data_IF_165285150500
#
_entry.id   IF_165285150500
#
_cell.length_a   1.000
_cell.length_b   1.000
_cell.length_c   1.000
_cell.angle_alpha   90.00
_cell.angle_beta   90.00
_cell.angle_gamma   90.00
#
_symmetry.space_group_name_H-M   'P 1'
#
loop_
_entity.id
_entity.type
_entity.pdbx_description
1 polymer ?
#
# COMPACT_ATOMS: atom_id res chain seq x y z
N UNK A 1 -18.63 -13.02 -6.47
CA UNK A 1 -17.71 -13.75 -7.44
C UNK A 1 -16.73 -13.00 -7.46
N UNK A 2 -15.64 -13.17 -7.95
CA UNK A 2 -14.43 -12.69 -8.22
C UNK A 2 -14.62 -11.64 -9.34
N UNK A 3 -14.04 -10.59 -9.20
CA UNK A 3 -14.16 -9.42 -10.28
C UNK A 3 -13.31 -10.02 -11.75
N UNK A 4 -14.14 -9.50 -12.58
CA UNK A 4 -13.33 -10.08 -14.28
C UNK A 4 -11.79 -9.74 -14.28
N UNK A 5 -10.91 -10.32 -14.92
CA UNK A 5 -9.72 -9.72 -15.02
C UNK A 5 -9.38 -8.36 -15.31
N UNK A 6 -9.99 -8.53 -16.26
CA UNK A 6 -9.93 -6.48 -16.91
C UNK A 6 -10.17 -5.87 -15.60
N UNK A 7 -11.14 -6.31 -14.46
CA UNK A 7 -11.65 -5.20 -13.71
C UNK A 7 -10.72 -5.24 -12.72
N UNK A 8 -9.99 -6.48 -12.45
CA UNK A 8 -8.86 -6.54 -11.43
C UNK A 8 -7.90 -6.08 -12.08
N UNK A 9 -7.50 -5.63 -13.07
CA UNK A 9 -6.23 -5.16 -14.02
C UNK A 9 -6.22 -3.88 -13.96
N UNK A 10 -7.71 -2.50 -13.58
CA UNK A 10 -7.71 -1.59 -13.52
C UNK A 10 -7.53 -1.51 -12.25
N UNK A 11 -8.52 -2.06 -11.31
CA UNK A 11 -8.70 -2.10 -9.76
C UNK A 11 -8.61 -2.67 -8.64
N UNK A 12 -7.52 -3.53 -8.76
CA UNK A 12 -6.88 -4.21 -8.15
C UNK A 12 -6.22 -4.20 -6.96
N UNK A 13 -5.28 -2.87 -6.96
CA UNK A 13 -4.51 -2.58 -6.33
C UNK A 13 -4.63 -0.96 -5.92
N UNK A 14 -6.42 -0.31 -5.45
CA UNK A 14 -6.67 0.81 -5.43
C UNK A 14 -6.65 1.07 -4.23
N UNK A 15 -5.75 1.70 -3.07
CA UNK A 15 -5.97 2.48 -2.22
C UNK A 15 -7.17 3.41 -1.66
N UNK A 16 -7.49 2.92 -0.81
CA UNK A 16 -9.20 4.30 -0.76
C UNK A 16 -8.78 5.14 0.69
N UNK A 17 -7.93 6.40 -0.13
CA UNK A 17 -8.08 7.49 0.66
C UNK A 17 -9.43 8.08 1.55
N UNK A 18 -8.80 8.11 3.18
CA UNK A 18 -10.18 8.92 3.83
C UNK A 18 -10.65 10.24 4.01
N UNK A 19 -9.71 11.14 3.22
CA UNK A 19 -9.85 12.22 2.86
C UNK A 19 -10.75 12.83 2.89
N UNK A 20 -11.70 12.51 2.27
CA UNK A 20 -13.43 12.84 1.69
C UNK A 20 -13.33 13.25 -0.18
N UNK A 21 -11.70 13.64 -0.23
CA UNK A 21 -11.53 13.64 -1.80
C UNK A 21 -10.55 12.57 -1.78
N UNK A 22 -11.35 11.66 -2.74
CA UNK A 22 -10.94 10.58 -3.47
C UNK A 22 -10.22 10.58 -5.02
N UNK A 23 -9.28 10.91 -5.45
CA UNK A 23 -8.21 10.61 -6.54
C UNK A 23 -8.97 9.59 -7.25
N UNK A 24 -8.87 9.47 -8.74
CA UNK A 24 -9.54 8.25 -9.24
C UNK A 24 -7.91 7.41 -9.61
N UNK A 25 -6.83 7.68 -9.27
CA UNK A 25 -5.35 7.24 -9.42
C UNK A 25 -5.12 7.02 -8.10
N UNK A 26 -4.02 6.13 -7.71
CA UNK A 26 -3.61 6.33 -6.60
C UNK A 26 -2.19 7.08 -6.83
N UNK A 27 -1.95 7.68 -5.26
CA UNK A 27 -0.89 8.53 -4.56
C UNK A 27 0.62 8.01 -5.21
N UNK A 28 1.35 8.68 -5.70
CA UNK A 28 2.77 8.30 -5.77
C UNK A 28 3.23 9.02 -4.54
N UNK A 29 4.21 7.74 -4.10
CA UNK A 29 4.76 8.31 -2.70
C UNK A 29 6.15 8.28 -3.19
N UNK A 30 7.33 9.57 -3.42
CA UNK A 30 8.63 9.47 -3.85
C UNK A 30 9.38 9.47 -2.79
N UNK A 31 9.05 8.81 -1.61
CA UNK A 31 9.72 9.06 -0.05
C UNK A 31 10.43 7.94 0.31
N UNK A 32 12.07 8.02 0.95
CA UNK A 32 12.72 7.00 1.23
C UNK A 32 12.22 7.05 3.01
N UNK A 33 11.86 7.89 3.29
CA UNK A 33 11.34 7.84 4.84
C UNK A 33 10.28 8.18 5.33
N UNK A 34 9.42 7.54 6.63
CA UNK A 34 8.31 8.32 7.10
C UNK A 34 8.67 9.25 8.35
N UNK A 35 7.36 9.54 8.58
CA UNK A 35 7.43 10.17 10.11
C UNK A 35 6.87 9.52 11.07
N UNK A 36 7.14 9.26 12.46
CA UNK A 36 6.27 8.99 13.30
C UNK A 36 5.86 9.99 14.56
N UNK A 37 4.48 9.66 15.36
CA UNK A 37 3.49 10.45 16.06
C UNK A 37 5.09 10.71 17.36
N UNK A 38 5.79 9.33 18.04
CA UNK A 38 6.77 8.95 18.72
C UNK A 38 7.58 7.91 18.51
N UNK A 39 8.54 7.92 19.31
CA UNK A 39 9.50 6.38 19.07
C UNK A 39 8.98 5.45 19.12
N UNK A 40 8.05 5.15 19.77
CA UNK A 40 7.53 3.80 20.27
C UNK A 40 6.48 3.37 19.16
N UNK A 41 5.98 4.29 18.53
CA UNK A 41 5.21 3.88 17.09
C UNK A 41 6.42 3.32 15.90
N UNK A 42 7.28 4.16 15.93
CA UNK A 42 8.34 3.41 15.42
C UNK A 42 8.97 1.91 15.59
N UNK A 43 8.87 2.07 16.64
CA UNK A 43 9.60 0.50 17.25
C UNK A 43 8.39 -1.05 17.25
N UNK A 44 7.25 -0.44 17.57
CA UNK A 44 6.17 -1.38 17.04
C UNK A 44 5.97 -1.45 15.26
N UNK A 45 6.02 -0.31 14.86
CA UNK A 45 6.28 -0.74 13.08
C UNK A 45 7.85 -1.57 12.62
N UNK A 46 8.76 -1.41 13.23
CA UNK A 46 9.81 -1.88 13.15
C UNK A 46 9.98 -3.53 13.84
N UNK A 47 9.41 -3.77 15.19
CA UNK A 47 9.19 -5.15 15.17
C UNK A 47 7.79 -5.52 14.59
N UNK A 48 7.45 -5.21 14.03
CA UNK A 48 6.16 -5.84 13.02
C UNK A 48 5.00 -6.05 13.79
N UNK A 49 4.44 -5.29 15.05
CA UNK A 49 3.30 -5.13 15.92
C UNK A 49 2.05 -4.48 15.14
N UNK A 50 2.87 -3.48 14.57
CA UNK A 50 1.92 -2.62 13.84
C UNK A 50 2.62 -2.29 12.22
N UNK A 51 1.47 -2.32 10.98
CA UNK A 51 1.58 -2.69 9.89
C UNK A 51 2.18 -0.96 9.57
N UNK A 52 3.28 -0.69 8.51
CA UNK A 52 3.10 0.60 8.49
C UNK A 52 4.71 0.72 7.37
N UNK A 53 5.19 1.38 6.98
CA UNK A 53 6.32 1.51 6.11
C UNK A 53 7.20 2.57 6.72
N UNK A 54 8.30 2.11 6.14
CA UNK A 54 9.65 2.51 7.40
C UNK A 54 10.59 2.93 6.02
N UNK A 55 11.23 2.18 5.69
CA UNK A 55 12.49 2.56 4.82
C UNK A 55 12.09 2.21 3.37
N UNK A 56 11.35 2.80 2.37
CA UNK A 56 11.08 2.77 1.06
C UNK A 56 12.34 3.08 0.29
N UNK A 57 12.31 2.31 -0.81
CA UNK A 57 12.10 1.29 -1.64
C UNK A 57 12.78 -0.02 -0.88
N UNK A 58 13.26 0.13 0.12
CA UNK A 58 13.96 -1.00 0.40
C UNK A 58 13.27 -2.43 1.19
N UNK A 59 12.18 -1.89 2.15
CA UNK A 59 11.49 -2.92 3.01
C UNK A 59 9.87 -2.86 2.16
N UNK A 60 9.19 -1.82 1.84
CA UNK A 60 8.13 -1.62 1.52
C UNK A 60 8.14 -0.11 1.19
N UNK A 61 6.53 0.34 0.25
CA UNK A 61 6.12 1.46 -0.75
C UNK A 61 4.81 1.55 -0.68
N UNK A 62 3.87 2.21 -0.20
CA UNK A 62 2.83 2.17 -0.68
C UNK A 62 2.32 1.70 -1.85
N UNK A 63 2.85 2.96 -2.90
CA UNK A 63 2.87 2.65 -4.76
C UNK A 63 3.26 1.28 -4.79
N UNK A 64 3.95 0.68 -4.44
CA UNK A 64 4.61 -0.68 -4.79
C UNK A 64 3.87 -1.78 -4.23
N UNK A 65 3.51 -1.18 -3.10
CA UNK A 65 2.38 -2.34 -2.11
C UNK A 65 0.77 -2.54 -2.88
N UNK A 66 0.30 -1.45 -3.91
CA UNK A 66 -0.60 -1.38 -4.63
C UNK A 66 -0.49 -2.17 -5.64
N UNK A 67 0.13 -1.79 -6.04
CA UNK A 67 1.00 -2.60 -7.37
C UNK A 67 1.21 -4.24 -7.30
N UNK A 68 1.88 -4.56 -5.66
CA UNK A 68 2.02 -6.13 -5.61
C UNK A 68 0.64 -6.71 -5.20
N UNK A 69 -0.31 -6.04 -4.58
CA UNK A 69 -1.95 -6.33 -4.51
C UNK A 69 -2.78 -6.82 -5.85
N UNK A 70 -2.21 -5.85 -6.77
CA UNK A 70 -2.81 -5.95 -8.28
C UNK A 70 -2.21 -6.93 -8.54
N UNK A 71 -0.68 -7.43 -8.70
CA UNK A 71 -1.15 -8.66 -9.27
C UNK A 71 -0.79 -9.75 -8.86
N UNK A 72 -0.82 -9.68 -7.70
CA UNK A 72 -1.81 -11.12 -6.82
C UNK A 72 -2.96 -11.39 -7.01
N UNK A 73 -4.06 -10.17 -7.50
CA UNK A 73 -5.46 -10.70 -7.41
C UNK A 73 -5.45 -10.94 -8.87
N UNK A 74 -4.89 -10.69 -9.92
CA UNK A 74 -4.64 -10.53 -11.18
C UNK A 74 -3.98 -12.47 -11.73
N UNK A 75 -3.46 -12.84 -10.67
CA UNK A 75 -2.99 -14.44 -10.72
C UNK A 75 -3.74 -15.32 -9.55
N UNK A 76 -4.37 -14.65 -8.97
CA UNK A 76 -5.33 -15.33 -7.96
C UNK A 76 -4.71 -15.92 -6.54
N UNK A 77 -3.68 -15.08 -6.29
CA UNK A 77 -2.60 -15.40 -5.00
C UNK A 77 -3.44 -14.35 -4.12
N UNK A 78 -2.75 -14.42 -2.66
CA UNK A 78 -2.68 -13.50 -1.84
C UNK A 78 -1.26 -12.97 -1.40
#
# INVERSE_FOLDING_TARGET
>A
MPHAFDTLAVHGGEHRDDTGLRPVVGPIHPSVSYTFADSRELDAVLGGEQPGFVYSPRYANPTVAAFETAVAALEGAE
#
